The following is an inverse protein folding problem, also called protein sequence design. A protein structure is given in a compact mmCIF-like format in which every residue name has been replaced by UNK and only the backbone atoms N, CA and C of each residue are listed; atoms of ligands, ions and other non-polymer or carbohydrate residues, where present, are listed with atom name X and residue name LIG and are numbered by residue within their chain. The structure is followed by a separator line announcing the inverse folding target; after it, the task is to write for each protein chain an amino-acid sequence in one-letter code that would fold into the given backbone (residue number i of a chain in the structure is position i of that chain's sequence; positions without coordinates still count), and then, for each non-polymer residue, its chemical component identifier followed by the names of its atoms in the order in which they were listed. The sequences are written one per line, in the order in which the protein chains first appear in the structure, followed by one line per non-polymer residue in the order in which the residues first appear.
data_IF_783837271917
#
_entry.id   IF_783837271917
#
_cell.length_a   1.000
_cell.length_b   1.000
_cell.length_c   1.000
_cell.angle_alpha   90.00
_cell.angle_beta   90.00
_cell.angle_gamma   90.00
#
_symmetry.space_group_name_H-M   'P 1'
#
loop_
_entity.id
_entity.type
_entity.pdbx_description
1 polymer ?
#
# COMPACT_ATOMS: atom_id res chain seq x y z
N UNK A 1 -2.06 -35.39 54.08
CA UNK A 1 -3.14 -35.50 52.61
C UNK A 1 -2.22 -33.79 52.63
N UNK A 2 -1.94 -33.88 51.10
CA UNK A 2 -1.14 -32.92 50.36
C UNK A 2 -1.93 -32.57 49.43
N UNK A 3 -2.52 -31.54 48.71
CA UNK A 3 -3.15 -31.43 47.89
C UNK A 3 -1.98 -30.33 46.95
N UNK A 4 -2.12 -31.47 45.88
CA UNK A 4 -1.17 -30.45 44.88
C UNK A 4 -2.27 -29.94 43.72
N UNK A 5 -2.22 -28.38 43.99
CA UNK A 5 -2.55 -27.91 42.61
C UNK A 5 -2.30 -27.52 41.46
N UNK A 6 -2.20 -28.23 40.22
CA UNK A 6 -1.75 -27.95 39.32
C UNK A 6 -2.11 -26.71 38.84
N UNK A 7 -1.48 -26.09 38.57
CA UNK A 7 -1.58 -24.41 37.95
C UNK A 7 -1.20 -24.82 36.54
N UNK A 8 -2.03 -24.60 35.88
CA UNK A 8 -2.33 -24.49 34.10
C UNK A 8 -1.52 -22.96 33.61
N UNK A 9 -0.12 -22.93 33.46
CA UNK A 9 0.52 -21.85 32.96
C UNK A 9 -0.42 -21.30 31.62
N UNK A 10 -0.53 -20.08 31.62
CA UNK A 10 -1.58 -19.67 30.01
C UNK A 10 -0.87 -19.85 29.39
N UNK A 11 -0.86 -20.69 27.98
CA UNK A 11 -0.90 -20.69 27.04
C UNK A 11 -1.06 -20.05 25.67
N UNK A 12 -0.46 -18.99 25.46
CA UNK A 12 -0.22 -17.36 24.83
C UNK A 12 -1.25 -17.96 23.72
N UNK A 13 -2.35 -17.08 23.61
CA UNK A 13 -3.14 -17.32 21.93
C UNK A 13 -2.35 -16.00 20.93
N UNK A 14 -2.63 -16.64 20.09
CA UNK A 14 -1.92 -15.84 18.75
C UNK A 14 -2.10 -14.73 18.63
N UNK A 15 -3.52 -14.14 19.54
CA UNK A 15 -3.39 -12.78 19.41
C UNK A 15 -3.33 -11.99 20.44
N UNK A 16 -2.79 -13.05 21.49
CA UNK A 16 -1.91 -12.02 22.42
C UNK A 16 -0.21 -12.12 22.03
N UNK A 17 -0.20 -12.89 20.90
CA UNK A 17 1.16 -12.88 20.52
C UNK A 17 1.03 -11.63 19.79
N UNK A 18 0.27 -11.64 18.75
CA UNK A 18 0.05 -10.09 17.90
C UNK A 18 -0.19 -8.70 18.92
N UNK A 19 -0.62 -8.98 20.33
CA UNK A 19 -1.11 -7.77 21.00
C UNK A 19 0.31 -7.33 21.21
N UNK A 20 1.11 -8.49 22.02
CA UNK A 20 2.64 -8.47 22.74
C UNK A 20 3.69 -7.67 21.94
N UNK A 21 3.64 -8.06 20.38
CA UNK A 21 4.56 -7.92 19.15
C UNK A 21 4.02 -6.79 19.22
N UNK A 22 2.99 -6.09 19.14
CA UNK A 22 2.79 -4.27 19.23
C UNK A 22 3.15 -3.84 20.25
N UNK A 23 3.70 -4.15 21.51
CA UNK A 23 3.74 -3.72 22.54
C UNK A 23 5.55 -3.70 22.78
N UNK A 24 6.59 -3.82 21.34
CA UNK A 24 7.39 -3.56 21.71
C UNK A 24 8.34 -4.13 22.14
N UNK A 25 8.25 -5.13 22.58
CA UNK A 25 9.51 -5.81 23.76
C UNK A 25 9.87 -7.32 22.88
N UNK A 26 9.58 -7.26 21.75
CA UNK A 26 9.69 -8.56 21.08
C UNK A 26 10.23 -8.34 19.68
N UNK A 27 11.28 -7.36 19.71
CA UNK A 27 11.66 -7.01 18.22
C UNK A 27 13.21 -7.13 17.95
N UNK A 28 13.74 -8.29 18.32
CA UNK A 28 15.35 -8.32 17.74
C UNK A 28 15.38 -9.51 16.86
N UNK A 29 14.66 -10.50 16.45
CA UNK A 29 15.38 -11.67 15.78
C UNK A 29 14.83 -12.12 14.20
N UNK A 30 13.87 -11.39 14.09
CA UNK A 30 12.70 -12.00 13.07
C UNK A 30 12.84 -11.00 11.79
N UNK A 31 12.48 -9.77 11.86
CA UNK A 31 12.97 -8.85 10.94
C UNK A 31 13.90 -8.85 9.27
N UNK A 32 13.86 -9.66 8.28
CA UNK A 32 14.71 -8.84 6.92
C UNK A 32 15.67 -7.58 7.60
N UNK A 33 16.36 -7.90 7.04
CA UNK A 33 17.16 -6.04 7.27
C UNK A 33 16.55 -4.94 6.29
N UNK A 34 15.83 -5.74 5.16
CA UNK A 34 15.20 -4.76 4.22
C UNK A 34 13.84 -3.83 4.75
N UNK A 35 13.26 -3.96 5.84
CA UNK A 35 12.34 -3.43 6.34
C UNK A 35 12.94 -2.96 7.76
N UNK A 36 14.12 -2.76 7.88
CA UNK A 36 14.42 -2.03 9.18
C UNK A 36 13.98 -0.41 9.30
N UNK A 37 14.01 0.21 8.16
CA UNK A 37 13.26 1.60 7.57
C UNK A 37 12.11 1.22 8.62
N UNK A 38 10.96 0.19 7.91
CA UNK A 38 9.79 0.59 8.43
C UNK A 38 9.81 -0.08 9.88
N UNK A 39 9.97 -0.63 10.22
CA UNK A 39 10.35 -0.87 11.81
C UNK A 39 11.24 0.41 12.87
N UNK A 40 11.63 0.89 11.93
CA UNK A 40 12.59 2.33 12.66
C UNK A 40 11.14 3.62 12.40
N UNK A 41 10.22 3.25 11.34
CA UNK A 41 9.25 4.42 11.02
C UNK A 41 8.10 4.37 11.98
N UNK A 42 8.20 2.42 12.32
CA UNK A 42 6.83 2.48 13.60
C UNK A 42 7.18 2.23 14.81
N UNK A 43 8.97 2.68 15.31
CA UNK A 43 9.14 2.69 16.52
C UNK A 43 9.52 4.12 17.12
N UNK A 44 9.23 4.85 16.10
CA UNK A 44 9.36 6.31 16.17
C UNK A 44 8.13 6.64 16.69
N UNK A 45 8.31 7.01 18.15
CA UNK A 45 7.05 8.39 18.95
C UNK A 45 6.49 9.12 17.54
N UNK A 46 5.58 9.17 17.46
CA UNK A 46 4.64 10.17 17.08
C UNK A 46 4.69 11.10 17.69
N UNK A 47 4.80 12.21 18.19
CA UNK A 47 4.61 13.66 18.23
C UNK A 47 3.78 13.98 17.24
N UNK A 48 2.37 14.53 17.85
CA UNK A 48 1.36 14.68 16.87
C UNK A 48 2.12 16.46 16.75
N UNK A 49 2.52 16.55 15.47
CA UNK A 49 3.10 18.74 14.90
C UNK A 49 4.39 18.38 14.76
N UNK A 50 4.67 17.83 13.57
CA UNK A 50 5.32 18.71 12.57
C UNK A 50 5.41 18.09 11.47
N UNK A 51 4.94 18.13 10.28
CA UNK A 51 5.27 17.45 9.12
C UNK A 51 6.69 17.94 8.79
N UNK A 52 7.19 16.32 8.32
CA UNK A 52 8.50 16.59 7.90
C UNK A 52 8.94 17.00 6.84
N UNK A 53 9.42 18.05 6.34
CA UNK A 53 9.76 18.01 5.14
C UNK A 53 7.87 18.92 4.65
N UNK A 54 7.04 20.11 4.22
CA UNK A 54 6.18 20.49 3.24
C UNK A 54 6.16 20.14 2.02
N UNK A 55 7.88 20.00 1.58
CA UNK A 55 7.70 19.44 0.15
C UNK A 55 7.26 17.77 -0.38
N UNK A 56 7.47 17.36 0.84
CA UNK A 56 7.13 15.83 0.36
C UNK A 56 6.14 15.38 0.10
N UNK A 57 5.74 14.86 -1.59
CA UNK A 57 4.39 14.56 -2.05
C UNK A 57 4.35 13.23 -2.15
N UNK A 58 3.13 12.69 -1.24
CA UNK A 58 2.55 11.35 -1.99
C UNK A 58 1.78 10.93 -3.06
N UNK A 59 2.05 10.15 -4.70
CA UNK A 59 1.78 10.16 -5.03
C UNK A 59 1.43 8.95 -5.54
N UNK A 60 0.01 8.60 -5.70
CA UNK A 60 -1.02 7.19 -5.61
C UNK A 60 -1.50 6.88 -6.59
N UNK A 61 -0.38 6.04 -7.81
CA UNK A 61 -1.05 5.64 -9.12
C UNK A 61 -2.07 4.08 -8.88
N UNK A 62 -3.01 4.55 -9.11
CA UNK A 62 -4.27 3.14 -9.51
C UNK A 62 -4.40 3.05 -10.72
N UNK A 63 -4.32 1.19 -10.93
CA UNK A 63 -4.27 1.12 -12.25
C UNK A 63 -5.67 0.45 -12.54
N UNK A 64 -6.86 1.35 -13.13
CA UNK A 64 -7.73 0.40 -13.56
C UNK A 64 -7.95 -0.20 -14.82
N UNK A 65 -8.48 -1.32 -15.41
CA UNK A 65 -8.59 -1.92 -16.17
C UNK A 65 -8.09 -3.42 -16.20
N UNK A 66 -7.69 -4.29 -15.00
CA UNK A 66 -7.47 -5.96 -14.86
C UNK A 66 -6.18 -5.98 -15.01
N UNK A 67 -5.45 -5.02 -14.26
CA UNK A 67 -3.62 -5.48 -14.35
C UNK A 67 -3.55 -6.84 -14.21
N UNK A 68 -2.63 -7.68 -15.37
CA UNK A 68 -2.75 -9.23 -14.48
C UNK A 68 -1.60 -9.20 -14.20
N UNK A 69 -1.73 -9.09 -12.71
CA UNK A 69 -0.26 -9.48 -11.29
C UNK A 69 0.56 -10.16 -11.45
N UNK A 70 0.07 -11.73 -12.17
CA UNK A 70 1.15 -12.56 -12.60
C UNK A 70 2.21 -12.56 -13.87
N UNK A 71 1.59 -11.62 -14.94
CA UNK A 71 2.47 -11.47 -15.74
C UNK A 71 3.30 -9.92 -15.59
N UNK A 72 2.63 -9.23 -14.63
CA UNK A 72 3.72 -7.68 -14.20
C UNK A 72 4.70 -8.47 -13.02
N UNK A 73 4.53 -9.61 -12.35
CA UNK A 73 5.47 -9.77 -11.52
C UNK A 73 5.62 -11.81 -11.89
N UNK A 74 6.35 -12.07 -12.72
CA UNK A 74 6.51 -13.31 -13.08
C UNK A 74 7.03 -14.42 -12.31
N UNK A 75 6.30 -15.44 -11.62
CA UNK A 75 6.49 -16.30 -10.87
C UNK A 75 7.51 -17.50 -11.82
N UNK A 76 8.31 -16.86 -13.02
CA UNK A 76 8.90 -18.04 -13.65
C UNK A 76 9.59 -18.98 -13.00
N UNK A 77 9.79 -19.01 -11.60
CA UNK A 77 10.45 -20.10 -10.86
C UNK A 77 9.47 -21.27 -10.88
N UNK A 78 8.24 -21.29 -10.71
CA UNK A 78 6.80 -21.92 -10.09
C UNK A 78 6.48 -22.51 -11.84
N UNK A 79 6.70 -24.23 -11.95
CA UNK A 79 5.59 -24.63 -12.89
C UNK A 79 4.36 -24.70 -12.91
N UNK A 80 3.23 -24.29 -11.68
CA UNK A 80 2.01 -24.12 -11.67
C UNK A 80 1.58 -23.12 -12.55
N UNK A 81 2.81 -22.00 -12.58
CA UNK A 81 2.38 -20.69 -13.25
C UNK A 81 2.01 -21.34 -15.08
N UNK A 82 3.38 -22.14 -15.80
CA UNK A 82 3.32 -22.79 -16.83
C UNK A 82 2.25 -23.57 -17.08
N UNK A 83 2.33 -24.47 -16.65
CA UNK A 83 0.51 -25.70 -16.41
C UNK A 83 -0.76 -24.53 -16.54
N UNK A 84 -0.87 -23.46 -15.68
CA UNK A 84 -2.18 -22.95 -15.65
C UNK A 84 -2.09 -21.54 -16.59
N UNK A 85 -1.74 -21.33 -17.67
CA UNK A 85 -1.45 -20.23 -18.47
C UNK A 85 -0.78 -20.56 -19.71
N UNK A 86 -0.80 -21.49 -19.87
CA UNK A 86 -0.33 -21.96 -21.49
C UNK A 86 -0.46 -21.40 -22.43
N UNK A 87 -0.86 -19.89 -22.78
CA UNK A 87 -1.34 -19.44 -23.59
C UNK A 87 -0.33 -17.96 -23.54
N UNK A 88 -0.48 -17.97 -22.27
CA UNK A 88 -0.34 -16.42 -21.73
C UNK A 88 1.07 -16.21 -21.02
N UNK A 89 1.40 -17.55 -20.54
CA UNK A 89 2.86 -17.58 -20.03
C UNK A 89 4.28 -16.86 -20.80
N UNK A 90 5.24 -15.83 -19.30
CA UNK A 90 6.37 -15.19 -20.04
C UNK A 90 7.45 -16.44 -19.87
N UNK A 91 8.13 -16.78 -20.64
CA UNK A 91 9.37 -17.67 -20.59
C UNK A 91 10.32 -17.38 -19.59
N UNK A 92 10.91 -18.07 -18.92
CA UNK A 92 12.04 -17.93 -18.20
C UNK A 92 13.18 -17.02 -18.54
N UNK A 93 13.49 -17.04 -19.73
CA UNK A 93 14.14 -16.65 -20.76
C UNK A 93 14.37 -15.56 -21.29
N UNK A 94 13.14 -14.46 -20.98
CA UNK A 94 12.31 -13.47 -21.66
C UNK A 94 12.54 -12.21 -20.48
N UNK A 95 12.00 -13.21 -18.83
CA UNK A 95 11.88 -12.03 -17.68
C UNK A 95 12.91 -11.32 -17.26
N UNK A 96 12.53 -10.36 -16.98
CA UNK A 96 13.62 -9.36 -16.08
C UNK A 96 14.18 -9.64 -14.98
N UNK A 97 14.88 -10.54 -14.33
CA UNK A 97 15.22 -11.33 -12.88
C UNK A 97 15.37 -10.63 -11.88
N UNK A 98 14.82 -10.54 -11.53
CA UNK A 98 14.42 -9.88 -9.83
C UNK A 98 15.15 -11.24 -8.63
N UNK A 99 14.80 -12.63 -8.90
CA UNK A 99 15.61 -13.30 -8.05
C UNK A 99 15.64 -14.93 -8.76
N UNK A 100 15.58 -15.96 -8.26
CA UNK A 100 15.95 -17.39 -8.88
C UNK A 100 14.57 -17.65 -9.09
N UNK A 101 13.17 -16.98 -8.56
CA UNK A 101 11.79 -17.47 -8.20
C UNK A 101 10.92 -16.30 -9.52
N UNK A 102 11.16 -15.45 -9.48
CA UNK A 102 10.21 -14.00 -10.09
C UNK A 102 11.24 -12.88 -10.68
N UNK A 103 10.36 -12.75 -11.79
CA UNK A 103 10.86 -11.24 -12.44
C UNK A 103 10.00 -10.65 -13.21
N UNK A 104 10.34 -9.29 -13.55
CA UNK A 104 9.44 -8.39 -14.31
C UNK A 104 9.09 -8.97 -15.81
N UNK A 105 8.01 -8.20 -15.76
CA UNK A 105 7.51 -8.47 -17.12
C UNK A 105 8.48 -8.29 -18.64
N UNK A 106 9.15 -8.16 -19.59
CA UNK A 106 9.73 -7.91 -20.34
C UNK A 106 9.93 -6.23 -20.54
N UNK A 107 8.58 -6.08 -20.77
CA UNK A 107 8.41 -4.80 -20.77
C UNK A 107 8.78 -3.30 -19.88
N UNK A 108 8.78 -4.46 -18.39
CA UNK A 108 8.84 -2.96 -17.45
C UNK A 108 10.37 -2.94 -17.09
N UNK A 109 11.22 -2.42 -17.89
CA UNK A 109 12.35 -2.03 -18.11
C UNK A 109 12.77 -0.96 -17.04
N UNK A 110 12.29 0.32 -16.70
CA UNK A 110 11.97 1.33 -16.13
C UNK A 110 11.87 0.96 -14.50
N UNK A 111 11.50 -0.01 -14.13
CA UNK A 111 11.19 -1.10 -13.00
C UNK A 111 12.21 -1.60 -12.57
N UNK A 112 12.72 -2.38 -13.37
CA UNK A 112 14.28 -3.55 -13.18
C UNK A 112 15.01 -2.42 -12.76
N UNK A 113 15.09 -0.98 -13.46
CA UNK A 113 16.40 0.00 -13.33
C UNK A 113 16.10 0.86 -11.60
N UNK A 114 14.59 0.90 -11.50
CA UNK A 114 14.98 1.31 -9.92
C UNK A 114 14.67 0.41 -9.01
N UNK A 115 14.66 -1.04 -9.57
CA UNK A 115 14.81 -1.93 -8.40
C UNK A 115 15.90 -2.22 -8.21
N UNK A 116 16.43 -2.50 -9.24
CA UNK A 116 18.32 -2.03 -8.93
C UNK A 116 19.18 -1.27 -8.35
N UNK A 117 18.32 0.34 -8.77
CA UNK A 117 18.98 1.42 -7.93
C UNK A 117 18.72 1.52 -6.21
N UNK A 118 17.89 0.47 -5.70
CA UNK A 118 17.45 0.27 -4.63
C UNK A 118 16.44 1.60 -4.23
N UNK A 119 15.53 2.04 -5.71
CA UNK A 119 14.91 3.09 -5.62
C UNK A 119 13.00 2.33 -5.53
N UNK A 120 12.81 1.67 -5.75
CA UNK A 120 11.84 0.95 -5.82
C UNK A 120 11.62 -0.77 -4.79
N UNK A 121 10.26 -0.78 -4.04
CA UNK A 121 10.16 -2.10 -3.34
C UNK A 121 8.71 -2.56 -3.74
N UNK A 122 8.80 -3.58 -4.37
CA UNK A 122 8.00 -4.86 -4.60
C UNK A 122 7.09 -5.33 -3.53
N UNK A 123 5.83 -5.16 -3.33
CA UNK A 123 5.13 -5.94 -2.53
C UNK A 123 3.64 -6.80 -2.90
N UNK A 124 4.03 -7.98 -2.83
CA UNK A 124 3.07 -9.02 -3.69
C UNK A 124 2.12 -9.87 -2.33
N UNK A 125 1.25 -10.40 -3.06
CA UNK A 125 0.16 -11.26 -2.17
C UNK A 125 -0.05 -10.23 -1.59
N UNK A 126 -0.75 -9.09 -1.91
CA UNK A 126 -1.46 -8.13 -1.34
C UNK A 126 -2.83 -8.56 -1.43
N UNK A 127 -3.46 -8.45 -0.11
CA UNK A 127 -5.27 -8.83 -0.65
C UNK A 127 -5.83 -8.42 0.91
N UNK A 128 -6.65 -9.40 0.69
CA UNK A 128 -7.96 -9.11 2.32
C UNK A 128 -8.42 -10.86 2.54
N UNK A 129 -8.52 -11.69 3.32
CA UNK A 129 -9.18 -12.24 3.59
C UNK A 129 -10.61 -12.64 3.18
N UNK A 130 -11.01 -13.67 2.11
CA UNK A 130 -12.24 -14.04 1.46
C UNK A 130 -12.48 -13.32 0.47
N UNK A 131 -11.87 -12.67 -0.54
CA UNK A 131 -11.76 -11.89 -1.46
C UNK A 131 -13.50 -12.15 -1.93
N UNK A 132 -13.97 -10.85 -2.74
CA UNK A 132 -14.92 -10.73 -3.26
C UNK A 132 -14.83 -10.96 -5.01
N UNK A 133 -15.91 -11.35 -5.55
CA UNK A 133 -16.00 -11.23 -6.94
C UNK A 133 -16.25 -10.06 -7.95
N UNK A 134 -17.33 -9.16 -6.98
CA UNK A 134 -17.35 -8.03 -7.26
C UNK A 134 -16.62 -7.38 -7.17
N UNK A 135 -15.99 -6.35 -8.31
CA UNK A 135 -15.29 -5.33 -8.74
C UNK A 135 -15.23 -3.94 -7.73
N UNK A 136 -16.68 -3.60 -8.09
CA UNK A 136 -17.06 -2.29 -7.78
C UNK A 136 -17.16 -2.28 -6.35
N UNK A 137 -17.32 -3.54 -5.45
CA UNK A 137 -17.59 -4.05 -4.12
C UNK A 137 -16.44 -3.97 -3.71
N UNK A 138 -15.21 -4.94 -4.01
CA UNK A 138 -13.47 -4.99 -3.71
C UNK A 138 -12.95 -3.85 -3.81
N UNK A 139 -13.01 -2.82 -4.89
CA UNK A 139 -12.26 -1.38 -5.28
C UNK A 139 -13.12 -0.56 -4.09
N UNK A 140 -14.17 -0.67 -3.30
CA UNK A 140 -14.31 0.07 -2.42
C UNK A 140 -13.53 -0.25 -1.38
N UNK A 141 -13.29 -1.63 -1.04
CA UNK A 141 -12.58 -1.98 0.42
C UNK A 141 -11.21 -1.94 0.29
N UNK A 142 -10.63 -1.48 -0.73
CA UNK A 142 -8.94 -1.36 -1.28
C UNK A 142 -9.26 0.00 -1.48
N UNK A 143 -9.85 0.93 -1.61
CA UNK A 143 -10.11 2.10 -1.24
C UNK A 143 -10.32 2.73 0.18
N UNK A 144 -11.14 2.20 0.91
CA UNK A 144 -11.26 2.57 2.24
C UNK A 144 -10.34 1.72 2.84
N UNK A 145 -9.52 0.39 2.67
CA UNK A 145 -8.51 0.21 3.82
C UNK A 145 -9.48 -1.05 4.86
N UNK A 146 -10.66 -0.74 4.25
CA UNK A 146 -11.46 -1.71 5.58
C UNK A 146 -12.43 -2.59 5.00
N UNK A 147 -11.64 -4.11 4.66
CA UNK A 147 -12.30 -4.80 3.82
C UNK A 147 -13.89 -5.30 4.89
N UNK A 148 -15.05 -5.45 4.33
CA UNK A 148 -16.21 -6.49 4.83
C UNK A 148 -16.78 -5.51 5.82
N UNK A 149 -16.21 -4.18 6.87
CA UNK A 149 -17.47 -4.12 7.74
C UNK A 149 -17.33 -2.25 7.37
N UNK A 150 -17.48 -1.99 5.90
CA UNK A 150 -17.78 -0.61 5.50
C UNK A 150 -17.67 0.11 6.07
N UNK A 151 -16.84 0.62 5.29
CA UNK A 151 -16.01 2.23 5.79
C UNK A 151 -16.53 3.76 4.58
N UNK A 152 -17.04 4.83 4.89
CA UNK A 152 -17.39 5.70 4.61
C UNK A 152 -15.88 6.50 3.75
N UNK A 153 -15.06 6.45 4.58
CA UNK A 153 -13.76 7.19 4.19
C UNK A 153 -12.66 7.00 3.60
N UNK A 154 -12.23 7.45 2.87
CA UNK A 154 -10.95 6.45 2.14
C UNK A 154 -9.54 6.72 2.98
N UNK A 155 -8.75 5.63 2.75
CA UNK A 155 -7.60 5.78 3.66
C UNK A 155 -6.28 7.03 3.15
N UNK A 156 -6.45 7.23 2.27
CA UNK A 156 -5.85 8.68 1.80
C UNK A 156 -6.54 9.38 2.78
N UNK A 157 -7.84 10.01 2.75
CA UNK A 157 -8.19 11.22 3.37
C UNK A 157 -8.20 10.99 5.24
N UNK A 158 -8.48 9.59 5.53
CA UNK A 158 -8.59 9.51 6.75
C UNK A 158 -6.71 9.66 7.39
N UNK A 159 -5.71 9.33 6.12
CA UNK A 159 -4.52 9.60 6.53
C UNK A 159 -3.87 10.98 6.56
N UNK A 160 -5.07 11.55 5.63
CA UNK A 160 -5.05 13.44 5.90
C UNK A 160 -5.54 14.42 6.68
N UNK A 161 -6.71 13.55 7.20
CA UNK A 161 -7.40 13.96 8.54
C UNK A 161 -6.45 13.79 9.69
N UNK A 162 -5.66 12.58 9.82
CA UNK A 162 -4.47 12.57 11.28
C UNK A 162 -3.75 13.36 10.93
N UNK A 163 -2.77 13.80 9.97
CA UNK A 163 -1.86 14.33 8.99
C UNK A 163 -1.93 15.88 9.32
N UNK A 164 -3.23 16.36 9.33
CA UNK A 164 -4.04 17.96 9.50
C UNK A 164 -4.84 17.79 10.01
N UNK A 165 -5.38 17.77 11.40
CA UNK A 165 -6.25 17.92 11.93
C UNK A 165 -7.33 18.88 11.93
N UNK A 166 -6.66 19.90 11.27
CA UNK A 166 -7.21 20.89 10.98
C UNK A 166 -7.42 21.73 9.39
N UNK A 167 -8.62 22.05 8.67
CA UNK A 167 -8.95 21.81 7.38
C UNK A 167 -7.24 22.78 6.51
N UNK A 168 -7.09 22.69 5.76
CA UNK A 168 -5.81 22.71 4.78
C UNK A 168 -6.29 22.82 3.31
N UNK A 169 -6.71 23.90 2.78
CA UNK A 169 -6.67 23.68 1.33
C UNK A 169 -5.91 22.66 0.15
N UNK A 170 -6.63 22.21 -0.77
CA UNK A 170 -5.41 21.66 -1.76
C UNK A 170 -4.39 20.27 -1.39
N UNK A 171 -4.69 19.93 0.07
CA UNK A 171 -4.09 18.82 0.81
C UNK A 171 -4.23 17.61 -0.15
N UNK A 172 -5.35 17.69 -0.72
CA UNK A 172 -5.63 16.66 -0.80
C UNK A 172 -5.98 16.71 -2.76
N UNK A 173 -5.10 15.77 -3.76
CA UNK A 173 -6.04 15.98 -5.09
C UNK A 173 -6.05 14.61 -5.82
N UNK A 174 -6.97 14.78 -6.32
CA UNK A 174 -7.65 13.62 -7.30
C UNK A 174 -7.65 13.83 -8.38
N UNK A 175 -7.14 13.15 -9.44
CA UNK A 175 -6.65 13.18 -10.75
C UNK A 175 -7.87 12.26 -11.22
N UNK A 176 -9.24 12.42 -11.51
CA UNK A 176 -10.26 11.92 -11.69
C UNK A 176 -11.49 11.97 -12.32
N UNK A 177 -12.48 11.69 -13.38
CA UNK A 177 -13.75 12.09 -13.68
C UNK A 177 -14.52 12.09 -12.71
N UNK A 178 -14.50 11.13 -11.88
CA UNK A 178 -14.96 11.47 -10.40
C UNK A 178 -14.51 11.38 -8.96
N UNK A 179 -14.73 11.91 -7.86
CA UNK A 179 -13.90 12.00 -6.84
C UNK A 179 -13.90 9.82 -6.25
N UNK A 180 -12.97 10.07 -6.36
CA UNK A 180 -12.70 8.18 -5.87
C UNK A 180 -12.70 8.33 -4.12
N UNK A 181 -13.10 7.20 -4.18
CA UNK A 181 -13.69 6.96 -2.15
C UNK A 181 -12.17 6.82 -1.56
N UNK A 182 -11.31 6.82 -2.36
CA UNK A 182 -10.20 6.34 -1.53
C UNK A 182 -9.86 8.02 -0.90
N UNK A 183 -9.95 8.92 -1.36
CA UNK A 183 -9.42 10.52 -1.32
C UNK A 183 -10.55 10.72 0.32
N UNK A 184 -12.00 10.17 0.08
CA UNK A 184 -12.83 10.97 0.94
C UNK A 184 -12.40 10.89 2.06
N UNK A 185 -12.44 12.44 2.85
CA UNK A 185 -11.98 13.13 3.88
C UNK A 185 -13.11 13.23 4.54
N UNK A 186 -12.80 13.16 5.92
CA UNK A 186 -13.95 13.98 6.96
C UNK A 186 -13.68 15.57 7.43
N UNK A 187 -12.30 15.76 7.01
CA UNK A 187 -11.74 17.32 7.77
C UNK A 187 -11.32 18.23 6.25
N UNK A 188 -11.01 17.63 5.23
CA UNK A 188 -10.58 17.80 4.09
C UNK A 188 -11.65 18.18 2.92
N UNK A 189 -11.38 19.27 2.05
CA UNK A 189 -12.53 19.41 0.65
C UNK A 189 -10.97 18.70 -0.08
N UNK A 190 -11.45 17.22 -0.73
CA UNK A 190 -9.98 16.74 -2.25
C UNK A 190 -10.43 17.85 -3.14
N UNK A 191 -9.64 18.20 -3.76
CA UNK A 191 -9.46 18.51 -5.56
C UNK A 191 -9.41 17.74 -6.12
N UNK A 192 -10.77 17.63 -6.92
CA UNK A 192 -10.68 16.87 -7.85
C UNK A 192 -11.04 17.80 -9.73
N UNK A 193 -10.07 16.68 -10.42
CA UNK A 193 -10.41 17.64 -12.01
C UNK A 193 -10.18 15.71 -12.35
N UNK A 194 -10.45 15.90 -14.44
CA UNK A 194 -10.37 15.25 -15.29
C UNK A 194 -9.16 15.45 -15.88
N UNK A 195 -8.60 16.61 -16.12
CA UNK A 195 -7.84 16.93 -16.82
C UNK A 195 -7.01 17.83 -15.94
N UNK A 196 -5.36 17.11 -16.17
CA UNK A 196 -4.42 17.21 -15.94
C UNK A 196 -3.81 19.04 -15.96
N UNK A 197 -4.30 19.54 -17.47
CA UNK A 197 -3.81 20.51 -17.96
C UNK A 197 -4.38 22.03 -17.42
N UNK A 198 -6.27 21.88 -16.73
CA UNK A 198 -6.61 22.55 -16.44
C UNK A 198 -6.24 23.17 -14.50
N UNK A 199 -5.03 22.05 -14.13
CA UNK A 199 -4.84 22.22 -12.29
C UNK A 199 -3.74 23.29 -12.94
N UNK A 200 -4.14 24.57 -12.62
CA UNK A 200 -3.64 26.15 -12.32
C UNK A 200 -3.09 26.75 -10.69
N UNK A 201 -1.58 26.80 -11.08
CA UNK A 201 -1.21 27.41 -9.77
C UNK A 201 -1.57 28.95 -9.61
N UNK A 202 -2.43 29.45 -8.30
CA UNK A 202 -2.61 30.79 -8.31
C UNK A 202 -1.78 31.57 -8.39
N UNK A 203 -1.38 32.37 -8.90
CA UNK A 203 -0.15 33.67 -8.79
C UNK A 203 0.62 33.52 -10.21
N UNK A 204 0.53 33.11 -11.17
CA UNK A 204 1.28 33.15 -12.49
C UNK A 204 -0.38 33.62 -13.86
N UNK A 205 -0.76 34.50 -13.45
CA UNK A 205 -0.98 35.78 -14.48
C UNK A 205 -0.15 36.84 -14.39
N UNK A 206 0.87 36.54 -15.17
CA UNK A 206 1.10 38.37 -16.17
C UNK A 206 0.50 37.67 -17.49
N UNK A 207 -0.53 38.91 -17.06
CA UNK A 207 -1.07 39.17 -17.94
C UNK A 207 0.32 39.50 -19.42
N UNK A 208 0.69 39.00 -19.98
CA UNK A 208 1.05 39.40 -21.35
C UNK A 208 0.31 40.19 -21.69
N UNK A 209 0.66 41.52 -22.44
CA UNK A 209 -0.18 42.36 -22.98
C UNK A 209 -0.62 42.31 -24.01
#
# INVERSE_FOLDING_TARGET
MTTHIFSRRPRLSRREVLRQGLSGLGISAGIPLVFGRVVQAMTKEEKPGDFANPERILVVVELDGGNDGLNTVVPYGDDAYYRQRPKIAISADKVRRIDDHFGFHPSLVGFERLYKDGKFALVHGCGYDNPILSHFAAMGYWHTGVPIAGEKLGWVGRLADKLSPEVRENLIVNVASQQSLAVRSRVHSPLVFDDPSRFLRVGRYEQTP
#
